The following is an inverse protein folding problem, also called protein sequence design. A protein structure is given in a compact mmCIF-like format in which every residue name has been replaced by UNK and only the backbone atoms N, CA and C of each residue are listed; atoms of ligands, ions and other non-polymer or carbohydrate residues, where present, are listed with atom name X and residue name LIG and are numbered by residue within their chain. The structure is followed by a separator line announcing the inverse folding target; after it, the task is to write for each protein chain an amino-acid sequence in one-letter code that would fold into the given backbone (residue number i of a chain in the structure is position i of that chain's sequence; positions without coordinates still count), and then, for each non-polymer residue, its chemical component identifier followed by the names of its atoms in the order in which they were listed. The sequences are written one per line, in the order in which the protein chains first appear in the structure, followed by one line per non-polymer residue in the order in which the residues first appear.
data_IF_499789030885
#
_entry.id   IF_499789030885
#
_cell.length_a   1.000
_cell.length_b   1.000
_cell.length_c   1.000
_cell.angle_alpha   90.00
_cell.angle_beta   90.00
_cell.angle_gamma   90.00
#
_symmetry.space_group_name_H-M   'P 1'
#
loop_
_entity.id
_entity.type
_entity.pdbx_description
1 polymer ?
#
# COMPACT_ATOMS: atom_id res chain seq x y z
N UNK A 1 -21.08 -5.25 4.13
CA UNK A 1 -19.98 -3.78 4.04
C UNK A 1 -18.84 -4.72 3.07
N UNK A 2 -19.34 -4.76 1.66
CA UNK A 2 -18.12 -5.52 1.07
C UNK A 2 -16.60 -3.96 0.65
N UNK A 3 -16.55 -2.81 1.44
CA UNK A 3 -15.62 -1.71 1.14
C UNK A 3 -14.27 -2.86 1.35
N UNK A 4 -13.53 -2.49 0.49
CA UNK A 4 -11.53 -2.67 0.79
C UNK A 4 -11.46 -1.47 1.43
N UNK A 5 -12.33 -0.62 1.88
CA UNK A 5 -11.74 0.61 2.95
C UNK A 5 -13.00 0.38 4.17
N UNK A 6 -12.32 0.29 5.32
CA UNK A 6 -13.07 0.27 6.65
C UNK A 6 -12.92 1.41 7.73
N UNK A 7 -13.42 1.63 8.68
CA UNK A 7 -13.00 2.56 10.08
C UNK A 7 -12.06 2.29 10.86
N UNK A 8 -11.95 0.46 10.45
CA UNK A 8 -10.60 0.09 11.53
C UNK A 8 -9.41 0.15 10.63
N UNK A 9 -8.99 0.54 9.83
CA UNK A 9 -7.97 0.73 8.95
C UNK A 9 -6.79 2.06 9.81
N UNK A 10 -5.97 2.13 10.02
CA UNK A 10 -5.29 2.92 11.08
C UNK A 10 -5.28 4.33 9.80
N UNK A 11 -4.55 4.01 8.46
CA UNK A 11 -4.62 4.87 7.61
C UNK A 11 -6.27 5.76 7.09
N UNK A 12 -6.93 5.12 7.45
CA UNK A 12 -8.54 5.63 6.99
C UNK A 12 -9.11 6.90 8.23
N UNK A 13 -9.43 7.83 7.10
CA UNK A 13 -10.09 8.58 8.14
C UNK A 13 -11.60 8.83 6.80
N UNK A 14 -12.85 8.81 7.47
CA UNK A 14 -13.92 9.11 6.39
C UNK A 14 -13.97 10.16 6.05
N UNK A 15 -14.23 9.70 4.43
CA UNK A 15 -14.64 11.28 3.55
C UNK A 15 -13.32 11.94 2.79
N UNK A 16 -11.79 11.31 3.50
CA UNK A 16 -10.51 11.80 2.90
C UNK A 16 -9.96 10.44 2.04
N UNK A 17 -9.84 11.13 1.00
CA UNK A 17 -8.63 9.91 0.58
C UNK A 17 -7.28 9.52 1.25
N UNK A 18 -7.31 8.15 1.37
CA UNK A 18 -5.92 7.58 2.32
C UNK A 18 -5.01 8.20 2.03
N UNK A 19 -4.49 8.51 1.00
CA UNK A 19 -3.28 8.99 0.39
C UNK A 19 -2.99 10.47 0.95
N UNK A 20 -4.11 11.02 0.95
CA UNK A 20 -4.52 12.70 1.42
C UNK A 20 -3.89 13.28 2.97
N UNK A 21 -4.52 11.93 3.70
CA UNK A 21 -3.68 12.19 5.11
C UNK A 21 -2.60 12.67 4.98
N UNK A 22 -1.49 11.44 4.35
CA UNK A 22 -0.39 11.23 4.08
C UNK A 22 0.31 12.54 3.63
N UNK A 23 -0.34 12.86 2.41
CA UNK A 23 0.22 13.97 1.65
C UNK A 23 -0.12 15.55 2.24
N UNK A 24 -0.85 15.55 3.21
CA UNK A 24 -1.55 16.91 3.89
C UNK A 24 -0.69 16.82 4.42
N UNK A 25 0.16 15.72 5.81
CA UNK A 25 0.89 16.04 6.74
C UNK A 25 2.30 16.68 6.23
N UNK A 26 2.63 16.24 4.37
CA UNK A 26 3.34 16.61 3.78
C UNK A 26 3.89 17.58 3.49
N UNK A 27 2.13 18.35 3.21
CA UNK A 27 1.64 19.71 2.37
C UNK A 27 1.84 20.63 3.71
N UNK A 28 1.59 19.90 5.03
CA UNK A 28 1.37 21.00 6.06
C UNK A 28 2.92 21.35 6.35
N UNK A 29 3.56 20.65 5.95
CA UNK A 29 5.35 21.76 5.93
C UNK A 29 5.87 22.38 4.77
N UNK A 30 4.57 22.39 3.94
CA UNK A 30 4.45 23.71 2.84
C UNK A 30 5.21 24.57 2.19
N UNK A 31 6.42 23.97 2.26
CA UNK A 31 7.15 25.46 1.01
C UNK A 31 8.25 24.11 1.41
N UNK A 32 8.34 23.49 -0.24
CA UNK A 32 9.76 22.88 -1.04
C UNK A 32 10.69 24.27 -1.40
N UNK A 33 11.72 24.14 -1.40
CA UNK A 33 12.65 24.85 -2.38
C UNK A 33 13.57 23.70 -2.71
N UNK A 34 14.06 23.94 -4.31
CA UNK A 34 14.66 22.59 -4.90
C UNK A 34 16.06 23.50 -5.29
N UNK A 35 17.32 22.99 -4.29
CA UNK A 35 18.52 22.73 -4.89
C UNK A 35 18.75 22.50 -5.93
N UNK A 36 19.34 23.20 -7.43
CA UNK A 36 20.02 23.29 -8.44
C UNK A 36 21.06 23.81 -8.29
N UNK A 37 22.50 23.08 -7.96
CA UNK A 37 23.67 23.24 -8.09
C UNK A 37 24.31 24.65 -7.55
N UNK A 38 23.42 24.60 -5.61
CA UNK A 38 23.81 25.77 -5.08
C UNK A 38 22.65 26.91 -5.08
N UNK A 39 21.59 26.76 -6.20
CA UNK A 39 20.39 27.82 -6.15
C UNK A 39 19.68 27.14 -5.67
N UNK A 40 18.60 27.71 -5.17
CA UNK A 40 17.24 27.39 -4.37
C UNK A 40 16.18 27.77 -5.02
N UNK A 41 15.30 26.87 -5.81
CA UNK A 41 13.93 27.66 -6.63
C UNK A 41 13.00 28.39 -5.92
N UNK A 42 12.38 29.09 -6.55
CA UNK A 42 10.83 29.65 -5.86
C UNK A 42 10.56 28.44 -4.79
N UNK A 43 9.45 29.14 -3.94
CA UNK A 43 8.37 28.29 -3.08
C UNK A 43 7.77 27.21 -4.36
N UNK A 44 7.81 25.90 -4.18
CA UNK A 44 6.56 24.84 -4.69
C UNK A 44 6.13 24.26 -3.91
N UNK A 45 5.06 23.69 -4.16
CA UNK A 45 3.79 22.95 -3.71
C UNK A 45 4.13 21.68 -4.10
N UNK A 46 4.41 20.32 -3.46
CA UNK A 46 4.85 19.20 -4.05
C UNK A 46 2.91 18.65 -3.61
N UNK A 47 2.82 18.32 -5.46
CA UNK A 47 1.59 17.91 -5.18
C UNK A 47 1.19 16.33 -5.15
N UNK A 48 2.20 15.95 -5.59
CA UNK A 48 1.90 13.87 -5.04
C UNK A 48 3.69 13.76 -5.39
N UNK A 49 3.59 12.40 -4.70
CA UNK A 49 4.76 12.01 -4.25
C UNK A 49 5.53 12.55 -3.16
N UNK A 50 6.66 12.37 -2.53
CA UNK A 50 7.11 12.15 -0.96
C UNK A 50 8.98 12.17 -1.84
N UNK A 51 9.89 13.53 -1.04
CA UNK A 51 10.68 13.84 -0.89
C UNK A 51 11.89 12.51 -0.43
N UNK A 52 12.03 12.13 -1.49
CA UNK A 52 13.58 11.14 -1.19
C UNK A 52 14.41 11.07 -0.33
N UNK A 53 14.74 10.61 0.96
CA UNK A 53 15.71 10.72 1.43
C UNK A 53 15.57 11.53 3.35
N UNK A 54 13.63 12.08 3.04
CA UNK A 54 13.41 11.92 4.40
C UNK A 54 12.70 10.46 4.74
N UNK A 55 12.87 10.53 6.22
CA UNK A 55 12.37 9.16 6.86
C UNK A 55 10.90 8.70 6.99
N UNK A 56 9.41 10.36 7.20
CA UNK A 56 8.73 9.80 7.13
C UNK A 56 8.18 9.56 5.64
N UNK A 57 8.39 9.86 4.45
CA UNK A 57 7.75 8.58 3.47
C UNK A 57 7.35 7.48 3.57
N UNK A 58 8.49 6.82 4.30
CA UNK A 58 8.57 5.12 4.35
C UNK A 58 7.12 4.71 4.90
N UNK A 59 7.10 5.59 6.25
CA UNK A 59 5.98 5.36 7.03
C UNK A 59 4.65 5.18 6.35
N UNK A 60 4.61 6.64 5.34
CA UNK A 60 3.24 6.99 4.84
C UNK A 60 3.02 6.07 3.91
N UNK A 61 3.94 5.09 3.23
CA UNK A 61 3.43 4.45 2.23
C UNK A 61 3.13 3.17 2.45
N UNK A 62 3.49 2.57 4.37
CA UNK A 62 3.02 1.88 4.72
C UNK A 62 1.71 2.00 5.13
N UNK A 63 1.49 3.22 5.83
CA UNK A 63 -0.05 3.14 6.09
C UNK A 63 -1.04 3.28 4.68
N UNK A 64 -0.73 4.18 3.89
CA UNK A 64 -1.50 3.97 2.34
C UNK A 64 -1.81 2.82 1.92
N UNK A 65 -0.73 1.73 1.70
CA UNK A 65 -1.28 0.64 1.10
C UNK A 65 -1.70 -0.84 2.40
N UNK A 66 -1.92 -0.16 3.47
CA UNK A 66 -2.62 -1.23 4.33
C UNK A 66 -3.85 -1.49 4.21
N UNK A 67 -4.81 -0.78 3.73
CA UNK A 67 -6.11 -1.45 3.47
C UNK A 67 -5.75 -2.61 2.31
N UNK A 68 -5.26 -2.30 0.98
CA UNK A 68 -5.41 -3.42 0.48
C UNK A 68 -4.33 -4.67 0.77
N UNK A 69 -3.62 -4.73 2.02
CA UNK A 69 -3.02 -5.88 2.63
C UNK A 69 -3.37 -6.17 3.54
N UNK A 70 -4.51 -5.50 4.11
CA UNK A 70 -5.47 -5.93 5.30
C UNK A 70 -6.55 -7.33 4.49
N UNK A 71 -7.23 -6.48 3.24
CA UNK A 71 -8.33 -7.22 2.58
C UNK A 71 -8.12 -8.72 1.67
N UNK A 72 -6.20 -8.45 1.19
CA UNK A 72 -5.97 -10.25 0.75
C UNK A 72 -5.31 -10.79 1.90
N UNK A 73 -5.24 -10.22 3.60
CA UNK A 73 -5.15 -11.21 4.53
C UNK A 73 -6.14 -11.86 5.00
N UNK A 74 -7.10 -11.08 5.19
CA UNK A 74 -8.76 -11.11 5.25
C UNK A 74 -9.32 -12.36 4.45
N UNK A 75 -9.13 -12.15 3.33
CA UNK A 75 -9.84 -12.69 2.00
C UNK A 75 -9.80 -14.37 2.10
N UNK A 76 -11.14 -15.19 2.34
CA UNK A 76 -11.09 -16.80 2.98
C UNK A 76 -10.84 -17.55 1.66
N UNK A 77 -10.74 -16.75 0.39
CA UNK A 77 -10.63 -17.28 -0.97
C UNK A 77 -8.94 -17.33 -1.16
N UNK A 78 -8.24 -16.73 -0.92
CA UNK A 78 -6.86 -17.03 -1.03
C UNK A 78 -6.42 -18.55 0.01
N UNK A 79 -5.88 -19.21 -0.58
CA UNK A 79 -5.15 -20.49 -0.08
C UNK A 79 -3.90 -19.75 0.55
N UNK A 80 -3.15 -19.23 0.00
CA UNK A 80 -1.28 -18.55 0.64
C UNK A 80 -0.60 -19.84 0.23
N UNK A 81 0.67 -19.54 0.56
CA UNK A 81 1.68 -21.02 0.77
C UNK A 81 1.56 -21.00 1.96
N UNK A 82 1.52 -22.32 2.02
CA UNK A 82 1.32 -23.35 3.48
C UNK A 82 2.59 -23.97 3.33
N UNK A 83 3.98 -23.37 4.53
CA UNK A 83 5.29 -24.22 5.03
C UNK A 83 4.89 -25.43 5.47
N UNK A 84 5.82 -26.90 5.24
CA UNK A 84 5.69 -27.82 5.87
C UNK A 84 5.53 -27.88 7.19
N UNK A 85 4.55 -28.84 7.77
CA UNK A 85 4.97 -29.35 9.28
C UNK A 85 6.00 -29.10 9.89
N UNK A 86 6.38 -28.70 10.66
CA UNK A 86 7.75 -28.06 11.42
C UNK A 86 7.34 -29.07 12.91
N UNK A 87 8.08 -29.66 13.23
CA UNK A 87 7.23 -30.61 14.48
C UNK A 87 7.22 -29.80 15.63
N UNK A 88 7.79 -28.68 15.90
CA UNK A 88 7.99 -27.60 16.55
C UNK A 88 7.00 -26.46 16.69
N UNK A 89 6.17 -26.43 15.70
CA UNK A 89 5.05 -25.57 15.37
C UNK A 89 3.52 -26.09 15.26
N UNK A 90 2.61 -26.35 15.84
CA UNK A 90 1.77 -26.68 16.21
C UNK A 90 0.81 -26.08 14.71
N UNK A 91 1.20 -24.78 14.76
CA UNK A 91 0.01 -24.37 13.58
C UNK A 91 0.82 -23.86 12.17
N UNK A 92 0.08 -24.86 11.57
CA UNK A 92 0.35 -24.64 9.88
C UNK A 92 0.23 -22.90 9.30
N UNK A 93 1.68 -22.84 9.45
CA UNK A 93 1.95 -21.30 8.87
C UNK A 93 1.33 -21.11 7.40
N UNK A 94 0.30 -20.24 7.27
CA UNK A 94 0.11 -19.98 5.88
C UNK A 94 0.45 -18.56 5.71
N UNK A 95 0.74 -18.20 4.33
CA UNK A 95 1.63 -16.97 3.94
C UNK A 95 0.70 -16.46 2.67
N UNK A 96 -0.55 -15.10 2.96
CA UNK A 96 -0.65 -15.10 1.72
C UNK A 96 0.36 -13.86 1.31
N UNK A 97 0.75 -12.93 1.51
CA UNK A 97 1.64 -12.27 1.06
C UNK A 97 2.69 -11.80 1.52
N UNK A 98 3.64 -11.30 0.92
CA UNK A 98 5.00 -10.57 0.96
C UNK A 98 4.90 -8.93 0.82
N UNK A 99 5.49 -8.35 1.63
CA UNK A 99 5.92 -6.53 1.20
C UNK A 99 6.87 -6.15 1.44
N UNK A 100 7.83 -5.67 0.78
CA UNK A 100 8.56 -5.02 0.77
C UNK A 100 9.23 -3.72 -0.05
N UNK A 101 9.08 -2.64 0.75
CA UNK A 101 8.39 -1.00 -0.14
C UNK A 101 7.59 -1.80 -1.09
N UNK A 102 7.94 -0.93 -2.09
CA UNK A 102 6.53 -0.89 -3.46
C UNK A 102 6.71 -2.53 -3.97
N UNK A 103 7.73 -3.05 -3.68
CA UNK A 103 7.33 -4.87 -4.02
C UNK A 103 6.54 -5.52 -3.38
N UNK A 104 5.72 -5.79 -4.18
CA UNK A 104 4.64 -6.75 -3.35
C UNK A 104 4.61 -8.43 -4.31
N UNK A 105 4.67 -9.18 -2.92
CA UNK A 105 4.43 -10.54 -3.35
C UNK A 105 3.19 -11.42 -3.18
N UNK A 106 2.11 -11.73 -3.97
CA UNK A 106 1.03 -12.68 -3.34
C UNK A 106 1.17 -13.83 -3.47
N UNK A 107 0.66 -14.57 -2.63
CA UNK A 107 1.05 -16.26 -3.10
C UNK A 107 -0.65 -16.54 -3.93
N UNK A 108 -0.65 -17.43 -4.81
CA UNK A 108 -1.78 -17.99 -5.35
C UNK A 108 -1.68 -19.05 -5.87
N UNK A 109 -3.00 -19.99 -5.84
CA UNK A 109 -3.12 -21.00 -6.12
C UNK A 109 -3.54 -21.53 -7.73
N UNK A 110 -4.19 -20.27 -7.93
CA UNK A 110 -5.36 -21.18 -9.21
C UNK A 110 -5.56 -19.39 -10.26
N UNK A 111 -5.79 -19.01 -11.08
CA UNK A 111 -6.64 -18.32 -11.82
C UNK A 111 -7.65 -17.98 -11.74
N UNK A 112 -8.41 -18.19 -10.76
CA UNK A 112 -9.63 -17.70 -10.03
C UNK A 112 -9.23 -16.15 -8.64
N UNK A 113 -8.37 -16.98 -8.24
CA UNK A 113 -7.51 -16.28 -7.08
C UNK A 113 -7.16 -15.11 -7.69
N UNK A 114 -5.68 -14.97 -8.91
CA UNK A 114 -5.85 -14.09 -9.84
C UNK A 114 -6.90 -13.37 -9.71
N UNK A 115 -7.89 -13.71 -10.81
CA UNK A 115 -8.54 -12.85 -11.25
C UNK A 115 -9.07 -11.90 -9.78
N UNK A 116 -9.45 -12.64 -8.47
CA UNK A 116 -10.03 -12.37 -7.19
C UNK A 116 -8.97 -10.74 -6.87
N UNK A 117 -7.71 -10.93 -6.82
CA UNK A 117 -6.59 -10.29 -6.76
C UNK A 117 -6.64 -8.98 -7.63
N UNK A 118 -6.24 -9.12 -9.01
CA UNK A 118 -7.16 -8.31 -9.76
C UNK A 118 -7.60 -7.41 -9.56
N UNK A 119 -9.08 -7.97 -9.34
CA UNK A 119 -10.12 -6.91 -8.54
C UNK A 119 -9.94 -6.23 -7.49
N UNK A 120 -9.54 -6.52 -6.45
CA UNK A 120 -8.89 -5.95 -5.52
C UNK A 120 -7.93 -4.64 -5.51
N UNK A 121 -6.97 -4.80 -6.32
CA UNK A 121 -5.96 -4.17 -7.03
C UNK A 121 -6.85 -2.84 -7.19
N UNK A 122 -7.34 -3.10 -8.33
CA UNK A 122 -8.61 -1.86 -9.15
C UNK A 122 -9.48 -1.42 -8.08
N UNK A 123 -9.76 -1.99 -7.58
CA UNK A 123 -10.60 -0.77 -5.99
C UNK A 123 -10.39 -0.51 -5.53
N UNK A 124 -8.81 -0.77 -4.99
CA UNK A 124 -8.07 -0.42 -4.40
C UNK A 124 -7.38 1.66 -5.10
N UNK A 125 -7.29 1.13 -6.61
CA UNK A 125 -6.85 1.88 -7.89
C UNK A 125 -7.46 3.37 -7.63
N UNK A 126 -9.15 2.81 -7.91
CA UNK A 126 -10.00 3.40 -8.05
C UNK A 126 -10.28 4.14 -7.12
N UNK A 127 -10.02 3.80 -5.43
CA UNK A 127 -10.40 4.89 -4.42
C UNK A 127 -9.44 5.74 -4.28
N UNK A 128 -8.38 5.28 -4.60
CA UNK A 128 -6.42 5.59 -4.38
C UNK A 128 -5.96 6.74 -5.39
N UNK A 129 -6.25 6.14 -6.32
CA UNK A 129 -5.30 7.22 -7.46
C UNK A 129 -3.89 6.38 -7.64
N UNK A 130 -3.48 5.33 -7.04
CA UNK A 130 -2.27 4.47 -6.88
C UNK A 130 -2.47 3.38 -7.94
N UNK A 131 -1.32 3.43 -9.09
CA UNK A 131 -0.93 2.54 -10.17
C UNK A 131 -0.05 1.82 -9.57
N UNK A 132 -0.47 0.63 -9.73
CA UNK A 132 -0.11 -0.98 -9.86
C UNK A 132 0.94 -1.04 -10.92
N UNK A 133 1.91 -1.24 -11.71
CA UNK A 133 3.05 -1.81 -12.77
C UNK A 133 2.29 -2.91 -13.52
N UNK A 134 2.00 -2.83 -14.46
CA UNK A 134 1.28 -4.47 -14.84
C UNK A 134 2.36 -5.28 -15.49
N UNK A 135 3.40 -4.25 -16.18
CA UNK A 135 4.49 -4.61 -17.20
C UNK A 135 5.45 -5.62 -16.15
N UNK A 136 5.89 -6.04 -14.72
CA UNK A 136 6.58 -5.92 -13.66
C UNK A 136 5.66 -7.65 -13.07
N UNK A 137 4.31 -7.77 -13.10
CA UNK A 137 3.99 -9.13 -12.54
C UNK A 137 3.81 -9.96 -14.21
#
# INVERSE_FOLDING_TARGET
MNGILNEYQTGFIPGKFIGENGMTLSMILDQMYVNINGFFTDATIQQSGLRQGDPLPQLLFNLAMEPLFLHILQETCFSGYRFPEVPSISDSLVVKRMAYADDICVFLDDTVELGLLHYYMQRYSDVSNAKFNEKKN
#
